data_IF_243066270379
#
_entry.id   IF_243066270379
#
_cell.length_a   1.000
_cell.length_b   1.000
_cell.length_c   1.000
_cell.angle_alpha   90.00
_cell.angle_beta   90.00
_cell.angle_gamma   90.00
#
_symmetry.space_group_name_H-M   'P 1'
#
loop_
_entity.id
_entity.type
_entity.pdbx_description
1 polymer ?
#
# COMPACT_ATOMS: atom_id res chain seq x y z
N UNK A 1 19.47 -1.61 -53.55
CA UNK A 1 18.83 -1.78 -52.04
C UNK A 1 17.56 -1.22 -52.47
N UNK A 2 15.98 -1.44 -52.41
CA UNK A 2 14.88 -0.97 -52.78
C UNK A 2 14.45 0.02 -51.14
N UNK A 3 14.68 1.22 -51.77
CA UNK A 3 14.18 2.16 -50.55
C UNK A 3 13.16 2.04 -49.79
N UNK A 4 11.75 1.11 -50.11
CA UNK A 4 10.96 0.37 -50.02
C UNK A 4 10.93 -0.51 -48.77
N UNK A 5 11.67 -1.59 -49.39
CA UNK A 5 12.00 -2.16 -48.46
C UNK A 5 12.51 -2.28 -46.86
N UNK A 6 13.86 -0.97 -47.10
CA UNK A 6 14.48 -0.46 -46.02
C UNK A 6 13.59 0.12 -45.19
N UNK A 7 12.55 1.08 -45.87
CA UNK A 7 11.57 1.49 -44.85
C UNK A 7 10.71 0.79 -43.92
N UNK A 8 10.34 -0.55 -44.61
CA UNK A 8 9.44 -1.30 -44.43
C UNK A 8 10.23 -2.03 -42.67
N UNK A 9 11.42 -2.36 -42.86
CA UNK A 9 12.06 -2.99 -42.40
C UNK A 9 12.50 -1.91 -40.85
N UNK A 10 12.72 -0.78 -40.97
CA UNK A 10 13.44 -0.25 -40.05
C UNK A 10 12.04 0.01 -39.42
N UNK A 11 10.53 0.23 -40.00
CA UNK A 11 9.49 0.34 -39.12
C UNK A 11 8.97 -0.46 -38.38
N UNK A 12 9.53 -1.96 -39.01
CA UNK A 12 9.17 -2.92 -37.89
C UNK A 12 10.05 -3.05 -37.20
N UNK A 13 11.55 -2.52 -36.87
CA UNK A 13 12.55 -2.89 -35.92
C UNK A 13 11.89 -1.92 -34.37
N UNK A 14 11.57 -0.70 -34.99
CA UNK A 14 10.90 0.27 -34.26
C UNK A 14 9.84 0.10 -33.26
N UNK A 15 9.21 -0.88 -33.92
CA UNK A 15 7.68 -1.53 -33.47
C UNK A 15 8.18 -2.38 -32.19
N UNK A 16 9.19 -3.46 -32.75
CA UNK A 16 9.50 -4.37 -31.41
C UNK A 16 10.41 -3.24 -30.08
N UNK A 17 10.74 -2.41 -30.45
CA UNK A 17 11.66 -2.20 -29.49
C UNK A 17 10.78 -0.88 -28.27
N UNK A 18 9.37 -0.78 -28.71
CA UNK A 18 8.26 -0.41 -27.71
C UNK A 18 7.35 -0.83 -26.74
N UNK A 19 7.81 -2.71 -27.13
CA UNK A 19 6.86 -3.67 -26.98
C UNK A 19 8.02 -4.01 -25.73
N UNK A 20 7.18 -3.55 -24.06
CA UNK A 20 7.29 -4.11 -22.71
C UNK A 20 8.03 -3.81 -21.86
N UNK A 21 8.18 -2.44 -21.75
CA UNK A 21 8.12 -2.07 -20.41
C UNK A 21 7.48 -2.25 -18.86
N UNK A 22 7.43 -3.76 -18.75
CA UNK A 22 6.92 -4.23 -17.94
C UNK A 22 7.97 -4.09 -16.64
N UNK A 23 8.04 -2.56 -16.11
CA UNK A 23 8.57 -2.25 -14.98
C UNK A 23 7.79 -3.13 -13.63
N UNK A 24 8.71 -4.33 -13.01
CA UNK A 24 8.60 -4.43 -12.28
C UNK A 24 8.89 -3.59 -10.87
N UNK A 25 7.57 -2.86 -10.21
CA UNK A 25 7.88 -1.77 -8.94
C UNK A 25 8.54 -2.77 -8.13
N UNK A 26 9.62 -2.59 -8.15
CA UNK A 26 10.09 -3.22 -6.60
C UNK A 26 9.81 -2.03 -5.41
N UNK A 27 8.71 -3.05 -4.78
CA UNK A 27 7.90 -2.31 -4.00
C UNK A 27 8.61 -2.71 -2.21
N UNK A 28 9.61 -1.40 -2.33
CA UNK A 28 10.20 -1.74 -1.39
C UNK A 28 9.62 -1.59 -0.34
N UNK A 29 10.26 -2.73 0.89
CA UNK A 29 9.38 -2.82 2.43
C UNK A 29 9.94 -1.63 3.49
N UNK A 30 9.06 -0.79 4.30
CA UNK A 30 9.57 0.28 5.17
C UNK A 30 8.68 -0.06 5.96
N UNK A 31 9.27 0.10 7.03
CA UNK A 31 8.63 0.13 8.60
C UNK A 31 7.89 1.49 8.79
N UNK A 32 6.49 1.38 8.86
CA UNK A 32 5.40 2.15 9.34
C UNK A 32 4.65 1.93 10.30
N UNK A 33 5.11 2.93 10.67
CA UNK A 33 3.93 3.07 12.40
C UNK A 33 2.20 3.85 11.98
N UNK A 34 1.33 2.69 12.56
CA UNK A 34 -0.09 3.05 12.44
C UNK A 34 -0.77 3.44 13.86
N UNK A 35 -1.30 4.88 13.81
CA UNK A 35 -1.12 5.21 14.66
C UNK A 35 -3.13 5.21 15.17
N UNK A 36 -4.10 4.79 16.13
CA UNK A 36 -5.02 4.77 15.64
C UNK A 36 -5.61 5.49 17.50
N UNK A 37 -7.14 6.25 17.18
CA UNK A 37 -6.91 6.93 17.94
C UNK A 37 -8.99 6.24 18.07
N UNK A 38 -9.64 6.80 19.68
CA UNK A 38 -10.79 6.47 19.95
C UNK A 38 -11.62 7.62 19.48
N UNK A 39 -12.93 7.70 19.38
CA UNK A 39 -13.76 8.52 19.03
C UNK A 39 -13.66 10.00 19.48
N UNK A 40 -13.26 9.88 20.89
CA UNK A 40 -12.54 11.40 21.53
C UNK A 40 -11.14 11.80 21.63
N UNK A 41 -10.28 11.22 20.00
CA UNK A 41 -9.27 11.48 19.78
C UNK A 41 -8.01 11.06 20.63
N UNK A 42 -8.53 10.22 21.49
CA UNK A 42 -7.27 10.19 22.18
C UNK A 42 -6.34 8.53 21.57
N UNK A 43 -5.10 8.03 21.95
CA UNK A 43 -4.46 7.00 21.88
C UNK A 43 -5.66 5.87 22.04
N UNK A 44 -5.50 4.91 21.44
CA UNK A 44 -6.55 3.30 21.42
C UNK A 44 -5.54 2.63 21.87
N UNK A 45 -5.43 2.15 23.36
CA UNK A 45 -4.41 1.53 23.47
C UNK A 45 -4.77 -0.05 23.26
N UNK A 46 -4.36 -1.41 22.89
CA UNK A 46 -5.19 -2.39 22.93
C UNK A 46 -6.04 -2.21 21.67
N UNK A 47 -6.21 -1.73 20.57
CA UNK A 47 -7.02 -1.92 19.27
C UNK A 47 -6.80 -3.05 18.28
N UNK A 48 -7.61 -3.62 18.17
CA UNK A 48 -7.12 -4.89 17.42
C UNK A 48 -7.05 -4.79 15.94
N UNK A 49 -5.93 -4.06 15.43
CA UNK A 49 -5.41 -3.63 13.73
C UNK A 49 -4.97 -4.90 12.94
N UNK A 50 -5.95 -4.91 11.24
CA UNK A 50 -5.89 -5.42 10.60
C UNK A 50 -5.35 -4.99 9.27
N UNK A 51 -4.52 -5.83 8.33
CA UNK A 51 -4.07 -4.84 7.54
C UNK A 51 -4.74 -5.79 6.31
N UNK A 52 -5.29 -5.52 4.84
CA UNK A 52 -5.26 -6.13 3.94
C UNK A 52 -5.00 -5.78 2.87
N UNK A 53 -4.83 -6.24 1.86
CA UNK A 53 -3.84 -6.39 0.33
C UNK A 53 -4.60 -6.78 -0.83
N UNK A 54 -6.04 -5.84 -1.33
CA UNK A 54 -6.83 -6.22 -2.06
C UNK A 54 -7.97 -6.99 -0.91
N UNK A 55 -7.94 -8.10 -1.32
CA UNK A 55 -8.89 -9.31 -0.88
C UNK A 55 -8.58 -9.89 0.91
N UNK A 56 -7.00 -9.93 0.71
CA UNK A 56 -6.80 -10.58 1.26
C UNK A 56 -5.98 -10.46 2.81
N UNK A 57 -6.10 -10.48 4.04
CA UNK A 57 -5.41 -10.20 5.01
C UNK A 57 -4.41 -10.57 5.27
N UNK A 58 -3.35 -9.39 5.22
CA UNK A 58 -1.56 -10.14 5.24
C UNK A 58 -1.06 -9.61 6.89
N UNK A 59 -1.33 -9.48 7.34
CA UNK A 59 -0.73 -9.14 8.75
C UNK A 59 -2.20 -8.76 9.53
N UNK A 60 -1.71 -8.52 11.30
CA UNK A 60 -2.77 -8.25 12.27
C UNK A 60 -1.81 -8.22 13.39
N UNK A 61 -2.25 -7.06 14.84
CA UNK A 61 -1.42 -7.04 15.72
C UNK A 61 -2.32 -6.18 16.71
N UNK A 62 -2.27 -5.78 17.96
CA UNK A 62 -3.55 -5.30 18.53
C UNK A 62 -1.80 -4.20 19.23
N UNK A 63 -2.42 -2.66 19.14
CA UNK A 63 -1.53 -1.59 19.26
C UNK A 63 -1.28 -1.35 20.77
N UNK A 64 -0.27 -0.77 20.88
CA UNK A 64 0.63 -0.78 22.31
C UNK A 64 -0.47 0.11 23.04
N UNK A 65 0.11 0.62 24.15
CA UNK A 65 0.11 1.79 25.22
C UNK A 65 -0.19 3.19 24.44
N UNK A 66 0.56 3.10 23.65
CA UNK A 66 0.57 4.56 22.85
C UNK A 66 -0.52 4.92 21.69
N UNK A 67 -1.30 3.85 21.63
CA UNK A 67 -2.19 3.16 20.26
C UNK A 67 -1.50 3.40 19.00
N UNK A 68 -0.16 2.33 19.21
CA UNK A 68 0.89 2.35 17.72
C UNK A 68 0.76 1.15 17.92
N UNK A 69 1.23 0.35 16.18
CA UNK A 69 1.26 -0.73 15.97
C UNK A 69 2.57 -0.18 14.80
N UNK A 70 3.94 -0.97 15.14
CA UNK A 70 4.93 -0.66 13.64
C UNK A 70 5.01 -2.18 13.31
N UNK A 71 5.08 -1.54 12.28
CA UNK A 71 5.28 -3.32 11.31
C UNK A 71 5.54 -3.08 9.45
N UNK A 72 5.56 -4.09 8.74
CA UNK A 72 6.41 -3.75 7.14
C UNK A 72 5.67 -3.72 6.52
N UNK A 73 5.48 -2.63 5.51
CA UNK A 73 5.03 -2.28 4.49
C UNK A 73 5.24 -1.86 3.04
N UNK A 74 4.94 -2.04 2.16
CA UNK A 74 5.39 -1.80 1.21
C UNK A 74 5.01 -0.37 0.54
N UNK A 75 5.73 0.56 0.30
CA UNK A 75 5.38 1.78 -0.55
C UNK A 75 4.72 1.52 -1.79
N UNK A 76 4.26 2.60 -2.30
CA UNK A 76 3.01 2.59 -3.62
C UNK A 76 2.43 1.50 -3.69
N UNK A 77 1.65 0.70 -2.80
CA UNK A 77 1.06 -0.39 -2.33
C UNK A 77 -0.07 -0.26 -1.82
N UNK A 78 -1.38 -0.07 -2.64
CA UNK A 78 -2.57 0.04 -2.02
C UNK A 78 -3.20 -1.02 -0.80
N UNK A 79 -3.74 -0.66 0.50
CA UNK A 79 -3.71 -1.38 1.56
C UNK A 79 -5.28 -0.97 2.19
N UNK A 80 -5.93 -1.90 3.08
CA UNK A 80 -6.94 -1.47 3.42
C UNK A 80 -6.59 -1.69 4.89
N UNK A 81 -6.25 -0.87 5.82
CA UNK A 81 -6.27 -0.89 7.28
C UNK A 81 -7.19 -0.71 8.17
N UNK A 82 -7.81 -1.59 8.69
CA UNK A 82 -8.84 -1.81 9.77
C UNK A 82 -8.53 -1.68 11.38
N UNK A 83 -8.98 -0.83 12.11
CA UNK A 83 -8.95 -0.77 13.83
C UNK A 83 -10.12 -1.20 14.37
N UNK A 84 -10.09 -1.47 15.62
CA UNK A 84 -11.30 -2.11 15.81
C UNK A 84 -11.33 -1.91 17.54
N UNK A 85 -11.89 -1.43 18.25
CA UNK A 85 -11.86 -1.39 20.11
C UNK A 85 -13.06 -1.37 20.55
N UNK A 86 -13.73 -2.21 21.46
CA UNK A 86 -14.51 -1.87 22.33
C UNK A 86 -15.99 -1.57 21.57
N UNK A 87 -16.49 -1.80 20.61
CA UNK A 87 -17.21 -1.46 19.47
C UNK A 87 -17.17 -0.78 18.92
N UNK A 88 -15.72 0.00 18.63
CA UNK A 88 -15.81 1.31 18.04
C UNK A 88 -14.80 0.91 16.96
N UNK A 89 -15.11 1.52 15.58
CA UNK A 89 -14.23 0.81 14.14
C UNK A 89 -13.73 2.57 13.28
N UNK A 90 -12.80 2.11 13.15
CA UNK A 90 -12.18 2.90 11.94
C UNK A 90 -11.37 2.20 10.83
N UNK A 91 -11.09 3.18 9.60
CA UNK A 91 -10.16 2.20 8.66
C UNK A 91 -9.99 3.42 7.30
N UNK A 92 -8.81 2.75 7.35
CA UNK A 92 -7.11 3.49 6.04
C UNK A 92 -7.49 3.14 5.06
N UNK A 93 -7.85 3.89 4.29
CA UNK A 93 -7.93 3.02 2.84
C UNK A 93 -7.25 4.00 1.96
N UNK A 94 -5.87 3.47 1.20
CA UNK A 94 -5.12 4.24 0.61
C UNK A 94 -4.01 3.70 -0.51
N UNK A 95 -2.74 4.19 -1.00
CA UNK A 95 -1.56 3.45 -1.42
C UNK A 95 -0.83 4.43 -0.60
N UNK A 96 -0.26 3.16 0.10
CA UNK A 96 0.86 3.92 0.74
C UNK A 96 2.10 4.74 0.12
N UNK A 97 2.73 5.68 1.07
CA UNK A 97 3.47 6.51 0.08
C UNK A 97 4.54 6.91 1.23
N UNK A 98 3.96 6.81 2.47
CA UNK A 98 5.15 7.11 3.43
C UNK A 98 5.17 6.04 4.50
N UNK A 99 5.73 6.71 6.22
CA UNK A 99 6.01 5.84 7.29
C UNK A 99 5.02 6.15 8.11
N UNK A 100 3.82 6.66 8.15
CA UNK A 100 3.01 6.96 9.12
C UNK A 100 1.39 7.14 8.40
N UNK A 101 0.51 5.89 8.97
CA UNK A 101 -0.57 5.90 9.09
C UNK A 101 -1.50 6.39 10.13
N UNK A 102 -2.86 7.21 9.68
CA UNK A 102 -3.50 7.54 11.25
C UNK A 102 -5.22 6.64 10.83
N UNK A 103 -5.42 6.10 11.99
CA UNK A 103 -6.86 6.02 12.29
C UNK A 103 -8.02 6.38 13.30
N UNK A 104 -8.92 7.34 12.85
CA UNK A 104 -9.88 7.92 14.17
C UNK A 104 -11.35 6.66 14.00
N UNK A 105 -11.44 6.48 14.77
CA UNK A 105 -12.40 5.27 15.44
C UNK A 105 -13.85 6.04 15.81
N UNK A 106 -14.55 5.97 15.02
CA UNK A 106 -16.48 6.12 15.51
C UNK A 106 -16.62 5.21 16.66
#
# INVERSE_FOLDING_TARGET
>A
MDKKIDIILISLILLLMIGTMVGTVNAQAQQVSIYVYDSRGNPASGAYITVYQGANEINHHYSDSSGTWTTELNLYTRYIISASLGGQYGDWKGELKGSRISIYMQ
#
